data_IF_719197902534
#
_entry.id   IF_719197902534
#
_cell.length_a   1.000
_cell.length_b   1.000
_cell.length_c   1.000
_cell.angle_alpha   90.00
_cell.angle_beta   90.00
_cell.angle_gamma   90.00
#
_symmetry.space_group_name_H-M   'P 1'
#
loop_
_entity.id
_entity.type
_entity.pdbx_description
1 polymer ?
#
# COMPACT_ATOMS: atom_id res chain seq x y z
N UNK A 1 10.71 9.58 7.66
CA UNK A 1 10.30 9.02 6.55
C UNK A 1 10.75 8.02 6.07
N UNK A 2 10.30 6.35 5.80
CA UNK A 2 10.50 5.18 5.00
C UNK A 2 9.33 4.89 4.08
N UNK A 3 10.01 4.80 2.74
CA UNK A 3 8.75 4.00 1.85
C UNK A 3 8.07 2.71 1.67
N UNK A 4 7.28 2.34 1.99
CA UNK A 4 6.77 1.07 2.16
C UNK A 4 5.75 0.92 1.05
N UNK A 5 5.66 0.04 0.47
CA UNK A 5 5.01 -1.11 -0.10
C UNK A 5 3.77 -1.58 0.40
N UNK A 6 2.58 -1.83 0.21
CA UNK A 6 1.33 -2.23 0.60
C UNK A 6 1.40 -3.76 -0.16
N UNK A 7 1.54 -3.94 -1.54
CA UNK A 7 2.12 -5.39 -2.20
C UNK A 7 3.52 -5.31 -2.04
N UNK A 8 4.22 -6.17 -1.05
CA UNK A 8 5.78 -6.55 -0.98
C UNK A 8 6.23 -6.98 -2.22
N UNK A 9 7.66 -7.32 -2.40
CA UNK A 9 8.71 -7.61 -3.27
C UNK A 9 8.29 -9.23 -3.60
N UNK A 10 7.81 -9.81 -2.39
CA UNK A 10 7.59 -11.51 -2.39
C UNK A 10 6.29 -12.05 -3.15
N UNK A 11 5.44 -10.57 -3.59
CA UNK A 11 3.79 -10.84 -3.89
C UNK A 11 4.15 -9.99 -5.47
N UNK A 12 5.28 -9.49 -5.54
CA UNK A 12 5.36 -8.68 -7.35
C UNK A 12 5.27 -7.65 -7.08
N UNK A 13 5.19 -7.10 -6.17
CA UNK A 13 4.66 -5.51 -6.07
C UNK A 13 5.91 -4.11 -5.89
N UNK A 14 6.88 -4.77 -6.45
CA UNK A 14 8.43 -4.09 -6.65
C UNK A 14 8.04 -3.31 -8.42
N UNK A 15 8.76 -2.05 -8.46
CA UNK A 15 8.46 -1.65 -10.38
C UNK A 15 9.26 -2.61 -10.78
N UNK A 16 9.85 -3.34 -11.21
CA UNK A 16 10.45 -3.95 -11.89
C UNK A 16 9.40 -5.16 -12.39
N UNK A 17 9.26 -6.20 -11.12
CA UNK A 17 7.97 -6.97 -11.39
C UNK A 17 6.67 -6.79 -11.80
N UNK A 18 5.95 -5.24 -11.34
CA UNK A 18 5.04 -4.82 -12.15
C UNK A 18 5.19 -4.42 -14.09
N UNK A 19 6.77 -4.09 -14.11
CA UNK A 19 6.57 -4.21 -15.35
C UNK A 19 6.62 -5.49 -16.26
N UNK A 20 7.23 -6.31 -15.54
CA UNK A 20 7.35 -7.42 -16.26
C UNK A 20 5.69 -7.98 -16.36
N UNK A 21 4.99 -8.09 -15.54
CA UNK A 21 3.69 -8.09 -15.54
C UNK A 21 2.79 -7.26 -16.76
N UNK A 22 3.27 -6.02 -16.48
CA UNK A 22 2.53 -4.99 -17.22
C UNK A 22 3.04 -5.36 -19.00
N UNK A 23 4.24 -6.05 -19.19
CA UNK A 23 4.87 -6.49 -20.52
C UNK A 23 3.81 -7.31 -20.81
N UNK A 24 3.70 -8.27 -20.09
CA UNK A 24 2.81 -9.68 -20.36
C UNK A 24 1.12 -9.45 -20.78
N UNK A 25 1.11 -8.44 -19.73
CA UNK A 25 -0.42 -8.23 -19.55
C UNK A 25 -1.00 -7.36 -21.26
N UNK A 26 0.35 -7.12 -21.56
CA UNK A 26 0.00 -6.24 -22.71
C UNK A 26 1.04 -6.00 -23.22
N UNK A 27 0.92 -7.02 -24.56
CA UNK A 27 2.13 -6.96 -25.72
C UNK A 27 2.19 -6.31 -26.72
N UNK A 28 1.11 -5.42 -26.65
CA UNK A 28 1.13 -4.76 -28.08
C UNK A 28 1.75 -3.08 -27.87
N UNK A 29 1.59 -2.54 -26.52
CA UNK A 29 2.39 -0.88 -26.21
C UNK A 29 3.13 -1.01 -26.20
N UNK A 30 3.80 0.06 -26.23
CA UNK A 30 5.18 0.41 -26.51
C UNK A 30 6.48 0.06 -25.19
N UNK A 31 7.38 0.40 -24.70
CA UNK A 31 8.22 0.46 -23.59
C UNK A 31 8.01 1.62 -22.69
N UNK A 32 7.70 2.63 -23.09
CA UNK A 32 7.55 4.00 -22.86
C UNK A 32 6.10 4.01 -22.32
N UNK A 33 4.95 2.59 -22.37
CA UNK A 33 3.71 2.74 -22.38
C UNK A 33 3.93 1.89 -21.00
N UNK A 34 4.73 1.05 -21.10
CA UNK A 34 5.19 -0.09 -20.19
C UNK A 34 6.07 0.71 -19.02
N UNK A 35 6.50 1.55 -19.40
CA UNK A 35 6.96 2.14 -18.26
C UNK A 35 5.94 3.25 -17.23
N UNK A 36 5.58 3.77 -18.03
CA UNK A 36 4.45 4.49 -17.73
C UNK A 36 3.73 4.27 -16.76
N UNK A 37 2.53 3.24 -17.19
CA UNK A 37 1.47 2.23 -16.54
C UNK A 37 2.37 1.72 -15.46
N UNK A 38 3.26 1.14 -15.49
CA UNK A 38 4.03 0.30 -14.39
C UNK A 38 4.40 1.84 -13.31
N UNK A 39 5.06 2.34 -13.64
CA UNK A 39 5.19 3.86 -12.43
C UNK A 39 3.76 4.04 -11.96
N UNK A 40 2.41 4.32 -12.54
CA UNK A 40 1.46 4.31 -12.06
C UNK A 40 0.86 3.05 -11.08
N UNK A 41 1.46 2.46 -11.09
CA UNK A 41 0.90 0.93 -10.52
C UNK A 41 1.72 0.75 -9.33
N UNK A 42 2.98 1.05 -9.26
CA UNK A 42 4.22 1.90 -8.21
C UNK A 42 3.71 2.15 -7.22
N UNK A 43 3.19 3.81 -7.33
CA UNK A 43 2.75 4.98 -7.16
C UNK A 43 1.51 4.35 -6.17
N UNK A 44 0.26 3.64 -6.91
CA UNK A 44 -0.47 3.17 -5.78
C UNK A 44 0.04 2.34 -5.11
N UNK A 45 1.10 1.47 -4.88
CA UNK A 45 1.10 0.42 -4.32
C UNK A 45 2.20 0.89 -3.32
N UNK A 46 2.59 2.23 -3.09
CA UNK A 46 3.62 3.20 -2.35
C UNK A 46 2.57 3.78 -1.41
N UNK A 47 2.80 3.69 -0.02
CA UNK A 47 2.74 4.55 0.73
C UNK A 47 3.66 5.17 1.88
N UNK A 48 4.29 6.45 2.21
CA UNK A 48 4.66 7.11 3.25
C UNK A 48 4.70 6.50 4.30
N UNK A 49 5.12 5.60 5.00
CA UNK A 49 5.45 4.94 6.41
C UNK A 49 5.78 6.06 7.62
N UNK A 50 4.88 5.88 8.73
CA UNK A 50 5.65 6.33 9.82
C UNK A 50 6.71 5.81 10.81
N UNK A 51 7.85 6.66 11.18
CA UNK A 51 8.78 5.62 11.65
C UNK A 51 8.07 4.86 13.52
N UNK A 52 7.20 5.82 14.14
CA UNK A 52 6.47 4.84 15.03
C UNK A 52 6.04 3.51 14.28
N UNK A 53 5.00 3.20 13.65
CA UNK A 53 4.27 2.33 12.90
C UNK A 53 4.99 1.10 12.40
N UNK A 54 6.11 1.89 12.00
CA UNK A 54 6.42 1.01 10.77
C UNK A 54 6.94 -0.89 11.04
N UNK A 55 6.96 -1.13 12.17
CA UNK A 55 6.96 -2.37 12.77
C UNK A 55 5.88 -3.40 12.82
N UNK A 56 4.40 -3.04 12.74
CA UNK A 56 3.48 -3.57 12.73
C UNK A 56 2.85 -3.76 11.60
N UNK A 57 2.74 -2.50 10.50
CA UNK A 57 2.43 -2.77 9.25
C UNK A 57 3.95 -3.17 8.04
N UNK A 58 4.61 -3.26 8.37
CA UNK A 58 5.70 -3.80 7.42
C UNK A 58 5.76 -5.65 7.67
N UNK A 59 4.86 -6.08 7.86
CA UNK A 59 4.61 -7.97 7.87
C UNK A 59 3.47 -8.25 8.05
N UNK A 60 2.72 -7.23 7.16
CA UNK A 60 1.20 -7.52 6.66
C UNK A 60 1.02 -8.40 5.48
N UNK A 61 0.88 -9.27 5.01
CA UNK A 61 0.81 -10.04 3.27
C UNK A 61 -0.07 -9.87 3.15
N UNK A 62 -0.70 -9.51 2.00
CA UNK A 62 -1.54 -9.48 1.40
C UNK A 62 -2.04 -11.02 0.99
N UNK A 63 -3.53 -10.85 1.04
CA UNK A 63 -4.22 -12.04 0.60
C UNK A 63 -4.21 -12.07 -0.69
N UNK A 64 -3.44 -11.14 -1.55
CA UNK A 64 -3.64 -11.38 -3.12
C UNK A 64 -1.75 -10.93 -3.85
N UNK A 65 -1.19 -11.57 -4.19
CA UNK A 65 -0.15 -11.02 -5.06
C UNK A 65 -0.77 -9.89 -6.25
N UNK A 66 0.17 -9.09 -6.49
CA UNK A 66 0.59 -8.03 -7.72
C UNK A 66 -0.53 -9.20 -9.15
N UNK A 67 0.57 -10.34 -8.96
CA UNK A 67 0.35 -11.16 -10.63
C UNK A 67 -0.96 -11.58 -10.47
N UNK A 68 -1.77 -11.72 -9.47
CA UNK A 68 -3.22 -12.48 -9.43
C UNK A 68 -3.94 -11.22 -9.97
N UNK A 69 -3.50 -9.70 -9.43
CA UNK A 69 -4.29 -8.82 -9.87
C UNK A 69 -4.45 -8.52 -11.63
N UNK A 70 -2.94 -8.63 -12.04
CA UNK A 70 -2.68 -8.75 -13.13
C UNK A 70 -3.89 -9.87 -14.12
N UNK A 71 -3.85 -10.50 -13.54
CA UNK A 71 -4.65 -12.13 -14.33
C UNK A 71 -5.75 -11.89 -14.41
N UNK A 72 -6.51 -11.78 -13.32
CA UNK A 72 -7.81 -11.32 -12.49
C UNK A 72 -8.88 -10.25 -13.66
N UNK A 73 -8.12 -9.30 -13.70
CA UNK A 73 -8.30 -8.32 -14.61
C UNK A 73 -8.26 -8.04 -15.91
N UNK A 74 -9.74 -7.38 -16.44
CA UNK A 74 -9.88 -7.38 -17.95
C UNK A 74 -8.41 -7.00 -18.44
N UNK A 75 -8.19 -7.69 -19.85
CA UNK A 75 -7.35 -7.22 -20.64
C UNK A 75 -6.96 -5.40 -20.92
N UNK A 76 -7.63 -4.16 -20.42
CA UNK A 76 -7.55 -3.08 -20.25
C UNK A 76 -6.64 -2.25 -19.21
N UNK A 77 -5.79 -1.23 -19.32
CA UNK A 77 -5.39 -0.18 -18.43
C UNK A 77 -6.10 0.10 -17.92
N UNK A 78 -7.56 0.64 -17.83
CA UNK A 78 -8.31 0.66 -17.26
C UNK A 78 -8.95 0.15 -15.88
N UNK A 79 -8.90 -1.53 -16.22
CA UNK A 79 -9.93 -2.38 -15.43
C UNK A 79 -8.18 -2.74 -14.94
N UNK A 80 -7.12 -2.94 -15.07
CA UNK A 80 -5.95 -3.44 -14.53
C UNK A 80 -5.98 -2.45 -13.11
N UNK A 81 -6.02 -0.68 -13.18
CA UNK A 81 -5.69 0.15 -12.04
C UNK A 81 -6.55 0.30 -11.39
N UNK A 82 -8.07 -0.14 -12.00
CA UNK A 82 -9.25 0.23 -10.53
C UNK A 82 -9.13 -1.50 -9.95
N UNK A 83 -8.65 -2.30 -10.04
CA UNK A 83 -8.24 -3.93 -9.64
C UNK A 83 -7.14 -3.53 -8.71
N UNK A 84 -5.93 -2.96 -8.84
CA UNK A 84 -4.84 -2.72 -8.54
C UNK A 84 -5.19 -2.07 -7.31
N UNK A 85 -6.01 -0.46 -7.26
CA UNK A 85 -6.68 0.70 -6.43
C UNK A 85 -7.49 0.05 -5.95
N UNK A 86 -8.50 -1.15 -5.72
CA UNK A 86 -8.96 -1.59 -4.58
C UNK A 86 -8.60 -2.36 -4.16
N UNK A 87 -7.29 -3.43 -3.77
CA UNK A 87 -7.22 -3.91 -3.27
C UNK A 87 -5.96 -3.63 -2.41
N UNK A 88 -5.08 -2.52 -3.53
CA UNK A 88 -4.01 -1.85 -2.58
C UNK A 88 -4.94 -0.68 -1.34
N UNK A 89 -6.33 -0.28 -1.26
CA UNK A 89 -7.07 0.51 -0.50
C UNK A 89 -7.55 -0.23 0.58
N UNK A 90 -7.84 -1.82 0.33
CA UNK A 90 -8.45 -2.79 0.96
C UNK A 90 -7.37 -2.71 1.97
N UNK A 91 -6.23 -3.21 1.72
CA UNK A 91 -5.04 -3.76 2.36
C UNK A 91 -4.66 -2.16 3.30
N UNK A 92 -4.58 -0.66 2.81
CA UNK A 92 -4.21 0.17 3.35
C UNK A 92 -5.19 0.53 4.88
N UNK A 93 -6.30 0.25 4.53
CA UNK A 93 -7.35 0.55 4.94
C UNK A 93 -7.58 -0.62 6.26
N UNK A 94 -7.34 -2.30 5.93
CA UNK A 94 -6.96 -3.12 7.13
C UNK A 94 -5.47 -2.51 7.98
N UNK A 95 -4.88 -1.95 7.51
CA UNK A 95 -3.52 -1.46 8.31
C UNK A 95 -4.20 -0.38 9.20
N UNK A 96 -4.56 0.91 9.04
CA UNK A 96 -5.23 1.82 9.19
C UNK A 96 -5.70 1.16 10.79
N UNK A 97 -7.04 0.03 10.51
CA UNK A 97 -7.80 -0.14 11.53
C UNK A 97 -6.79 -0.96 12.59
N UNK A 98 -6.17 -1.47 12.12
CA UNK A 98 -5.07 -2.11 13.04
C UNK A 98 -4.09 -1.39 14.23
N UNK A 99 -4.09 -0.41 13.27
CA UNK A 99 -3.02 0.98 14.22
C UNK A 99 -4.12 2.19 15.24
N UNK A 100 -5.46 1.88 14.42
CA UNK A 100 -6.43 2.98 15.66
C UNK A 100 -6.45 2.80 16.39
N UNK A 101 -6.98 1.72 17.18
CA UNK A 101 -6.64 1.27 18.82
C UNK A 101 -5.72 1.63 19.43
N UNK A 102 -4.43 1.30 18.93
CA UNK A 102 -2.94 1.77 19.55
C UNK A 102 -2.83 3.39 19.57
N UNK A 103 -3.58 4.17 18.61
CA UNK A 103 -3.39 5.59 18.59
C UNK A 103 -4.71 6.02 19.67
N UNK A 104 -5.49 5.40 20.00
CA UNK A 104 -6.81 6.06 20.71
C UNK A 104 -6.05 5.62 21.80
N UNK A 105 -5.19 4.63 22.19
CA UNK A 105 -5.11 4.15 23.70
C UNK A 105 -4.21 5.16 24.03
N UNK A 106 -2.99 5.39 23.13
CA UNK A 106 -1.81 6.54 23.40
C UNK A 106 -2.44 7.91 23.90
N UNK A 107 -3.80 8.22 22.75
CA UNK A 107 -4.24 9.50 23.19
C UNK A 107 -4.75 9.81 25.02
N UNK A 108 -5.89 8.63 25.13
CA UNK A 108 -6.10 8.53 26.17
C UNK A 108 -5.04 8.41 27.50
N UNK A 109 -4.25 7.70 27.01
CA UNK A 109 -2.78 8.14 28.47
C UNK A 109 -1.93 9.17 28.34
N UNK A 110 -1.96 10.06 27.40
CA UNK A 110 -1.40 11.06 27.27
C UNK A 110 -2.36 12.14 27.74
N UNK A 111 -3.82 12.04 27.58
CA UNK A 111 -4.95 12.99 27.93
C UNK A 111 -4.90 12.90 29.78
N UNK A 112 -4.61 11.47 30.35
CA UNK A 112 -4.79 11.06 31.43
C UNK A 112 -3.53 11.74 32.33
N UNK A 113 -2.47 11.75 31.74
CA UNK A 113 -0.80 11.69 32.17
C UNK A 113 0.04 12.99 31.91
N UNK A 114 -0.18 13.48 30.76
CA UNK A 114 0.20 15.05 30.56
C UNK A 114 -0.43 16.16 30.39
N UNK A 115 -2.00 16.16 30.16
CA UNK A 115 -2.81 17.25 30.25
C UNK A 115 -3.60 17.44 31.26
N UNK A 116 -3.87 16.29 32.25
CA UNK A 116 -4.56 16.90 33.31
C UNK A 116 -3.66 17.39 34.25
N UNK A 117 -1.80 16.91 34.54
CA UNK A 117 -0.92 17.86 34.88
C UNK A 117 -0.63 18.75 34.85
N UNK A 118 -1.57 19.17 33.72
CA UNK A 118 -0.49 20.94 32.58
C UNK A 118 -2.00 22.00 32.93
N UNK A 119 -3.17 21.12 33.62
CA UNK A 119 -4.07 22.02 34.30
C UNK A 119 -4.27 22.71 35.15
N UNK A 120 -3.37 22.41 35.85
CA UNK A 120 -3.41 23.30 37.63
C UNK A 120 -1.50 24.09 37.48
N UNK A 121 -1.95 25.17 36.98
CA UNK A 121 -1.46 26.36 36.73
C UNK A 121 -2.10 28.33 36.37
#
# INVERSE_FOLDING_TARGET
MTVEHLIGKSQGGYLKQIREEVRDKFPLISEAEIESLAKEIDAINTVTACQFCNSTTSRDVSEVSMHELFSRSESTRNSVLENIRGACGAVLKRKQDSVKWKLESVEEAFHEHVVSKMGDS
#
